data_IF_987486175865
#
_entry.id   IF_987486175865
#
_cell.length_a   1.000
_cell.length_b   1.000
_cell.length_c   1.000
_cell.angle_alpha   90.00
_cell.angle_beta   90.00
_cell.angle_gamma   90.00
#
_symmetry.space_group_name_H-M   'P 1'
#
loop_
_entity.id
_entity.type
_entity.pdbx_description
1 polymer ?
#
# COMPACT_ATOMS: atom_id res chain seq x y z
N UNK A 1 -55.70 -0.27 33.99
CA UNK A 1 -55.38 0.87 32.80
C UNK A 1 -53.85 0.64 32.95
N UNK A 2 -53.14 -0.65 33.43
CA UNK A 2 -51.82 -0.49 33.62
C UNK A 2 -50.96 -0.79 31.77
N UNK A 3 -51.76 -1.53 30.97
CA UNK A 3 -51.06 -2.42 30.31
C UNK A 3 -50.98 -1.43 28.99
N UNK A 4 -51.49 -0.11 28.77
CA UNK A 4 -51.31 0.93 27.35
C UNK A 4 -50.03 2.08 27.64
N UNK A 5 -49.62 1.94 28.70
CA UNK A 5 -48.33 2.69 28.91
C UNK A 5 -46.98 1.49 28.90
N UNK A 6 -47.30 0.49 28.90
CA UNK A 6 -46.26 -0.42 28.84
C UNK A 6 -46.31 -0.96 27.47
N UNK A 7 -46.76 -1.07 26.63
CA UNK A 7 -46.83 -1.50 25.13
C UNK A 7 -46.50 0.05 24.60
N UNK A 8 -46.54 1.19 25.38
CA UNK A 8 -46.18 2.44 24.56
C UNK A 8 -44.51 2.38 24.67
N UNK A 9 -44.20 2.00 26.41
CA UNK A 9 -42.50 2.10 26.38
C UNK A 9 -41.68 1.07 25.53
N UNK A 10 -42.64 -0.47 25.19
CA UNK A 10 -41.92 -1.37 24.23
C UNK A 10 -41.82 -0.49 22.45
N UNK A 11 -42.91 -0.17 22.56
CA UNK A 11 -43.10 0.96 20.93
C UNK A 11 -41.63 1.85 20.69
N UNK A 12 -41.32 2.59 21.98
CA UNK A 12 -40.86 3.58 21.26
C UNK A 12 -39.07 2.77 21.62
N UNK A 13 -39.16 1.53 22.50
CA UNK A 13 -37.86 0.72 22.65
C UNK A 13 -37.31 0.30 20.95
N UNK A 14 -38.26 -0.50 20.89
CA UNK A 14 -38.26 -1.16 19.10
C UNK A 14 -37.90 0.17 17.96
N UNK A 15 -38.36 1.09 18.27
CA UNK A 15 -38.64 2.28 17.22
C UNK A 15 -36.77 3.24 17.53
N UNK A 16 -36.20 2.90 18.99
CA UNK A 16 -35.17 3.68 19.31
C UNK A 16 -34.18 2.47 18.34
N UNK A 17 -34.46 1.32 18.60
CA UNK A 17 -33.15 0.36 18.23
C UNK A 17 -33.56 0.48 16.55
N UNK A 18 -34.20 0.26 16.12
CA UNK A 18 -34.68 0.37 14.49
C UNK A 18 -33.47 1.60 13.93
N UNK A 19 -33.89 2.87 14.69
CA UNK A 19 -33.67 4.16 14.29
C UNK A 19 -31.48 4.05 14.02
N UNK A 20 -31.29 3.02 15.33
CA UNK A 20 -29.95 3.07 15.75
C UNK A 20 -29.58 1.92 14.77
N UNK A 21 -29.90 0.86 14.41
CA UNK A 21 -29.83 0.02 13.48
C UNK A 21 -29.50 0.44 12.22
N UNK A 22 -30.55 1.29 11.74
CA UNK A 22 -30.65 2.11 10.61
C UNK A 22 -29.84 3.41 10.10
N UNK A 23 -29.10 3.70 11.43
CA UNK A 23 -27.99 4.51 10.84
C UNK A 23 -26.67 4.50 11.27
N UNK A 24 -26.66 2.51 11.63
CA UNK A 24 -25.17 2.01 11.43
C UNK A 24 -25.27 1.31 10.08
N UNK A 25 -26.01 0.86 9.47
CA UNK A 25 -26.10 0.58 8.16
C UNK A 25 -26.41 1.92 6.99
N UNK A 26 -26.67 3.11 7.24
CA UNK A 26 -26.53 3.93 6.79
C UNK A 26 -24.85 4.22 6.51
N UNK A 27 -24.65 4.54 7.67
CA UNK A 27 -23.25 4.95 7.56
C UNK A 27 -22.03 3.88 7.14
N UNK A 28 -22.12 2.57 7.29
CA UNK A 28 -21.51 1.43 6.65
C UNK A 28 -21.53 1.33 4.93
N UNK A 29 -23.08 2.19 4.50
CA UNK A 29 -23.38 1.87 2.91
C UNK A 29 -22.37 3.10 2.59
N UNK A 30 -22.57 4.30 3.20
CA UNK A 30 -22.38 4.96 2.50
C UNK A 30 -20.81 5.77 2.93
N UNK A 31 -20.67 5.68 4.06
CA UNK A 31 -19.58 6.68 4.89
C UNK A 31 -18.24 5.73 4.46
N UNK A 32 -18.14 4.56 5.11
CA UNK A 32 -17.01 3.96 5.24
C UNK A 32 -17.50 2.52 5.26
N UNK A 33 -16.56 1.57 4.54
CA UNK A 33 -15.89 0.06 4.88
C UNK A 33 -14.76 -0.45 5.18
N UNK A 34 -14.96 -1.23 6.35
CA UNK A 34 -13.40 -1.93 6.36
C UNK A 34 -12.76 -2.63 5.69
N UNK A 35 -11.59 -2.69 5.15
CA UNK A 35 -10.97 -3.72 4.77
C UNK A 35 -10.15 -4.77 4.89
N UNK A 36 -9.76 -5.96 4.92
CA UNK A 36 -8.90 -6.39 5.71
C UNK A 36 -7.61 -6.26 4.87
N UNK A 37 -6.25 -6.20 4.52
CA UNK A 37 -4.87 -6.18 3.68
C UNK A 37 -4.87 -7.66 3.74
N UNK A 38 -4.70 -8.48 2.00
CA UNK A 38 -4.41 -9.40 2.20
C UNK A 38 -3.13 -9.67 1.02
N UNK A 39 -2.44 -8.67 0.70
CA UNK A 39 -1.11 -8.31 -0.28
C UNK A 39 -0.03 -7.45 0.35
N UNK A 40 0.96 -8.16 0.23
CA UNK A 40 2.31 -7.14 0.61
C UNK A 40 2.59 -6.26 -0.52
N UNK A 41 1.79 -5.99 -1.38
CA UNK A 41 1.86 -4.82 -2.61
C UNK A 41 1.96 -3.53 -1.57
N UNK A 42 1.68 -3.23 -0.40
CA UNK A 42 2.06 -2.05 -0.21
C UNK A 42 2.72 -2.00 1.67
N UNK A 43 3.25 -3.26 1.74
CA UNK A 43 3.90 -3.81 2.58
C UNK A 43 4.50 -2.57 3.68
N UNK A 44 5.28 -1.54 3.20
CA UNK A 44 6.03 -0.88 3.99
C UNK A 44 4.83 0.04 4.22
N UNK A 45 3.78 0.86 3.92
CA UNK A 45 3.00 1.52 4.12
C UNK A 45 1.75 0.73 4.73
N UNK A 46 1.11 -0.80 4.62
CA UNK A 46 0.26 -1.03 4.74
C UNK A 46 0.68 -2.57 5.16
N UNK A 47 0.75 -3.30 6.44
CA UNK A 47 0.79 -4.33 6.38
C UNK A 47 -0.13 -5.12 6.25
N UNK A 48 0.19 -6.80 5.60
CA UNK A 48 -0.59 -7.60 5.60
C UNK A 48 -1.45 -8.29 7.08
N UNK A 49 -2.69 -8.46 7.05
CA UNK A 49 -3.55 -8.81 7.91
C UNK A 49 -4.01 -7.13 8.77
N UNK A 50 -3.65 -6.00 8.19
CA UNK A 50 -4.09 -4.57 8.60
C UNK A 50 -5.41 -4.71 8.17
N UNK A 51 -6.35 -3.53 8.89
CA UNK A 51 -7.78 -3.03 8.93
C UNK A 51 -7.81 -1.92 8.58
N UNK A 52 -7.92 -1.43 7.37
CA UNK A 52 -8.09 -0.20 6.95
C UNK A 52 -9.23 0.12 6.84
N UNK A 53 -10.03 1.44 6.92
CA UNK A 53 -11.11 1.95 6.72
C UNK A 53 -11.43 2.72 5.38
N UNK A 54 -11.81 2.61 4.73
CA UNK A 54 -11.98 3.18 3.44
C UNK A 54 -13.01 3.79 3.13
N UNK A 55 -12.75 5.45 2.78
CA UNK A 55 -13.96 6.66 3.07
C UNK A 55 -14.85 6.40 1.34
N UNK A 56 -16.16 5.82 1.64
CA UNK A 56 -16.70 6.04 0.10
C UNK A 56 -17.49 7.03 0.12
N UNK A 57 -17.29 8.33 0.35
CA UNK A 57 -18.23 10.13 0.35
C UNK A 57 -17.29 10.27 -1.19
N UNK A 58 -18.06 10.43 -2.12
CA UNK A 58 -17.88 11.04 -3.16
C UNK A 58 -17.20 12.52 -3.35
N UNK A 59 -15.23 11.82 -3.09
CA UNK A 59 -14.55 13.40 -2.64
C UNK A 59 -14.47 13.81 -4.42
N UNK A 60 -14.19 15.49 -3.97
CA UNK A 60 -13.75 16.26 -5.11
C UNK A 60 -13.27 15.45 -5.72
N UNK A 61 -13.04 15.97 -7.39
CA UNK A 61 -12.75 15.16 -8.22
C UNK A 61 -10.94 14.94 -8.75
N UNK A 62 -10.48 16.46 -7.62
CA UNK A 62 -9.13 16.31 -7.47
C UNK A 62 -8.46 15.50 -6.70
N UNK A 63 -8.34 14.16 -7.83
CA UNK A 63 -7.62 12.59 -6.96
C UNK A 63 -6.66 13.47 -7.13
N UNK A 64 -5.78 13.25 -6.26
CA UNK A 64 -4.06 13.86 -5.81
C UNK A 64 -3.06 12.64 -6.28
N UNK A 65 -2.29 12.99 -6.63
CA UNK A 65 -0.61 12.39 -6.96
C UNK A 65 -0.38 11.48 -4.95
N UNK A 66 0.80 10.43 -5.45
CA UNK A 66 0.65 9.89 -4.28
C UNK A 66 -0.40 9.21 -3.42
N UNK A 67 -1.83 9.90 -3.45
CA UNK A 67 -2.71 9.21 -2.39
C UNK A 67 -3.35 7.65 -2.45
N UNK A 68 -3.16 7.19 -1.33
CA UNK A 68 -3.72 5.36 -1.92
C UNK A 68 -5.60 5.66 -2.04
N UNK A 69 -5.14 4.61 -3.04
CA UNK A 69 -6.62 4.18 -3.66
C UNK A 69 -6.76 2.42 -3.68
N UNK A 70 -8.31 2.43 -3.20
CA UNK A 70 -8.49 0.99 -3.18
C UNK A 70 -9.60 0.47 -4.74
N UNK A 71 -9.26 -0.07 -5.48
CA UNK A 71 -10.17 -0.16 -6.64
C UNK A 71 -9.98 -1.54 -7.49
N UNK A 72 -11.24 -1.80 -7.81
CA UNK A 72 -11.32 -3.00 -9.08
C UNK A 72 -11.05 -3.00 -9.72
N UNK A 73 -9.82 -4.12 -10.23
CA UNK A 73 -8.82 -4.50 -11.61
C UNK A 73 -9.89 -4.46 -13.01
N UNK A 74 -9.64 -3.51 -13.62
CA UNK A 74 -10.18 -3.00 -14.87
C UNK A 74 -10.17 -4.34 -16.08
N UNK A 75 -9.13 -5.09 -15.64
CA UNK A 75 -8.73 -6.22 -16.83
C UNK A 75 -9.71 -7.33 -16.60
N UNK A 76 -10.47 -7.32 -15.72
CA UNK A 76 -11.38 -8.66 -15.60
C UNK A 76 -12.64 -8.22 -15.95
N UNK A 77 -13.12 -8.81 -16.90
CA UNK A 77 -14.27 -8.84 -17.28
C UNK A 77 -15.70 -8.74 -16.52
N UNK A 78 -15.50 -10.21 -15.59
CA UNK A 78 -16.43 -11.07 -14.58
C UNK A 78 -16.71 -10.35 -13.34
N UNK A 79 -17.79 -9.82 -13.01
CA UNK A 79 -18.20 -8.72 -12.19
C UNK A 79 -18.31 -9.80 -10.42
N UNK A 80 -18.56 -11.11 -10.59
CA UNK A 80 -18.25 -11.68 -9.20
C UNK A 80 -17.19 -12.01 -8.77
N UNK A 81 -15.40 -11.87 -9.61
CA UNK A 81 -14.37 -12.26 -9.49
C UNK A 81 -13.38 -10.98 -9.58
N UNK A 82 -13.98 -9.70 -9.65
CA UNK A 82 -13.10 -8.82 -9.32
C UNK A 82 -12.24 -8.53 -8.33
N UNK A 83 -10.82 -8.69 -8.30
CA UNK A 83 -9.80 -8.53 -7.38
C UNK A 83 -10.21 -7.21 -6.83
N UNK A 84 -9.72 -6.88 -5.87
CA UNK A 84 -10.03 -5.61 -5.26
C UNK A 84 -8.30 -5.54 -5.23
N UNK A 85 -7.51 -4.33 -5.26
CA UNK A 85 -6.18 -3.70 -5.47
C UNK A 85 -6.50 -2.13 -4.84
N UNK A 86 -5.23 -2.00 -3.79
CA UNK A 86 -4.91 -1.03 -2.86
C UNK A 86 -3.41 -0.53 -3.73
N UNK A 87 -3.24 0.82 -4.54
CA UNK A 87 -2.25 1.55 -4.42
C UNK A 87 -2.22 2.79 -4.41
N UNK A 88 -1.12 3.28 -4.61
CA UNK A 88 -1.02 5.21 -4.93
C UNK A 88 -1.03 5.27 -6.64
N UNK A 89 -1.43 6.35 -6.26
CA UNK A 89 -1.70 7.40 -7.45
C UNK A 89 -0.60 7.83 -8.14
N UNK A 90 0.07 7.58 -8.99
CA UNK A 90 1.36 8.17 -9.63
C UNK A 90 0.67 9.17 -11.15
N UNK A 91 -0.12 8.67 -11.65
CA UNK A 91 -0.98 9.95 -12.69
C UNK A 91 -2.48 10.51 -12.88
N UNK A 92 -2.62 11.39 -12.98
CA UNK A 92 -4.28 12.01 -12.90
C UNK A 92 -4.24 12.27 -14.18
N UNK A 93 -5.71 12.39 -14.61
CA UNK A 93 -6.09 12.37 -15.44
C UNK A 93 -5.66 13.99 -16.17
N UNK A 94 -5.09 14.05 -17.37
CA UNK A 94 -4.32 14.66 -18.18
C UNK A 94 -2.78 15.23 -18.01
N UNK A 95 -2.09 13.75 -16.97
CA UNK A 95 -0.77 14.04 -17.12
C UNK A 95 0.12 12.14 -18.37
N UNK A 96 0.80 13.50 -18.76
CA UNK A 96 1.61 12.36 -19.43
C UNK A 96 2.75 11.99 -18.72
N UNK A 97 2.83 10.52 -18.70
CA UNK A 97 4.29 9.46 -17.80
C UNK A 97 4.91 8.78 -18.68
N UNK A 98 6.08 8.94 -18.34
CA UNK A 98 7.39 8.77 -18.95
C UNK A 98 7.48 7.88 -18.11
N UNK A 99 7.80 6.55 -18.49
CA UNK A 99 8.51 5.53 -17.63
C UNK A 99 9.91 5.21 -18.40
N UNK A 100 11.03 5.84 -17.63
CA UNK A 100 12.56 5.90 -18.00
C UNK A 100 13.70 4.88 -16.91
N UNK A 101 14.28 3.87 -17.47
CA UNK A 101 14.69 2.90 -16.47
C UNK A 101 15.59 3.20 -14.97
N UNK A 102 15.96 4.94 -15.14
CA UNK A 102 16.65 5.69 -14.08
C UNK A 102 15.04 6.31 -13.36
N UNK A 103 13.45 5.95 -13.46
CA UNK A 103 12.67 6.55 -13.05
C UNK A 103 11.62 6.97 -13.98
N UNK A 104 10.27 7.72 -13.17
CA UNK A 104 9.30 7.74 -13.64
C UNK A 104 8.89 9.60 -13.88
N UNK A 105 8.90 9.89 -14.61
CA UNK A 105 8.58 11.18 -15.44
C UNK A 105 7.22 11.59 -15.17
N UNK A 106 6.53 12.45 -14.86
CA UNK A 106 5.29 13.37 -14.81
C UNK A 106 5.22 14.45 -15.31
N UNK A 107 4.68 14.50 -16.75
CA UNK A 107 4.63 16.08 -17.18
C UNK A 107 6.07 16.79 -17.59
N UNK A 108 7.27 15.69 -18.20
CA UNK A 108 8.42 15.98 -18.33
C UNK A 108 9.76 16.41 -16.73
N UNK A 109 8.97 16.14 -15.49
CA UNK A 109 9.35 16.15 -14.17
C UNK A 109 9.55 15.08 -13.63
N UNK A 110 10.64 14.66 -13.30
CA UNK A 110 10.90 13.65 -12.15
C UNK A 110 10.33 13.74 -11.23
N UNK A 111 9.44 12.99 -10.78
CA UNK A 111 8.33 12.48 -9.11
C UNK A 111 9.68 11.63 -8.61
N UNK A 112 9.65 11.92 -7.38
CA UNK A 112 10.59 11.39 -6.42
C UNK A 112 10.25 10.04 -5.82
N UNK A 113 10.27 9.01 -5.96
CA UNK A 113 9.25 8.02 -5.34
C UNK A 113 9.38 8.29 -3.76
N UNK A 114 8.09 8.19 -3.49
CA UNK A 114 7.51 7.46 -1.78
C UNK A 114 8.67 7.06 -0.79
N UNK A 115 9.17 7.92 -0.08
CA UNK A 115 10.29 7.23 0.66
C UNK A 115 10.26 6.03 1.14
N UNK A 116 9.29 5.65 1.41
CA UNK A 116 8.77 4.02 1.84
C UNK A 116 8.43 3.17 0.26
N UNK A 117 8.85 3.75 -0.99
CA UNK A 117 8.24 2.59 -2.05
C UNK A 117 9.62 1.84 -2.02
N UNK A 118 9.32 0.70 -2.12
CA UNK A 118 10.92 -0.84 -2.15
C UNK A 118 10.89 -0.68 -3.75
N UNK A 119 12.59 -0.65 -3.96
CA UNK A 119 13.59 -0.55 -5.22
C UNK A 119 13.84 -1.91 -4.93
N UNK A 120 14.50 -2.46 -6.01
CA UNK A 120 15.08 -3.76 -6.64
C UNK A 120 16.48 -3.51 -6.78
N UNK A 121 17.59 -3.97 -5.76
CA UNK A 121 18.71 -3.85 -6.01
C UNK A 121 19.74 -5.14 -6.07
N UNK A 122 20.12 -4.83 -7.31
CA UNK A 122 21.25 -6.58 -7.50
C UNK A 122 22.41 -6.33 -6.55
N UNK A 123 22.68 -7.33 -6.04
CA UNK A 123 23.61 -7.89 -5.19
C UNK A 123 24.92 -8.92 -5.90
N UNK A 124 25.63 -8.68 -6.64
CA UNK A 124 26.91 -9.98 -6.95
C UNK A 124 27.19 -10.58 -6.34
N UNK A 125 27.29 -12.14 -6.46
CA UNK A 125 27.52 -13.21 -5.76
C UNK A 125 28.96 -12.97 -4.54
N UNK A 126 29.86 -12.29 -5.21
CA UNK A 126 31.18 -12.08 -4.53
C UNK A 126 31.34 -11.23 -3.44
N UNK A 127 29.89 -10.18 -3.09
CA UNK A 127 29.90 -9.29 -1.97
C UNK A 127 28.28 -9.46 -1.18
N UNK A 128 27.61 -10.50 -1.76
CA UNK A 128 26.83 -10.96 -0.96
C UNK A 128 26.46 -11.24 0.32
N UNK A 129 27.10 -12.00 1.03
CA UNK A 129 27.41 -12.88 2.32
C UNK A 129 27.85 -11.17 3.07
N UNK A 130 28.67 -10.57 2.82
CA UNK A 130 28.95 -9.16 3.16
C UNK A 130 27.93 -8.23 3.67
N UNK A 131 27.13 -8.30 2.43
CA UNK A 131 25.52 -7.01 2.13
C UNK A 131 24.33 -7.92 2.98
N UNK A 132 24.45 -9.53 3.39
CA UNK A 132 23.52 -10.21 4.34
C UNK A 132 23.43 -9.66 5.62
N UNK A 133 25.60 -9.85 6.00
CA UNK A 133 25.53 -9.49 7.32
C UNK A 133 25.51 -8.24 7.73
N UNK A 134 25.79 -7.13 7.21
CA UNK A 134 25.25 -6.04 6.81
C UNK A 134 24.00 -5.22 7.54
N UNK A 135 22.70 -6.20 6.67
CA UNK A 135 21.39 -5.75 6.25
C UNK A 135 20.98 -6.52 8.44
N UNK A 136 21.52 -7.86 8.72
CA UNK A 136 21.31 -8.27 9.70
C UNK A 136 22.03 -7.50 11.27
N UNK A 137 23.05 -6.90 10.65
CA UNK A 137 23.92 -6.10 11.48
C UNK A 137 22.38 -4.55 11.57
N UNK A 138 21.90 -4.21 10.77
CA UNK A 138 21.13 -3.01 10.89
C UNK A 138 19.97 -3.62 11.07
N UNK A 139 19.21 -4.71 11.38
CA UNK A 139 17.78 -5.08 11.67
C UNK A 139 17.00 -4.14 10.42
N UNK A 140 17.72 -5.29 8.82
CA UNK A 140 16.81 -4.63 7.88
C UNK A 140 16.46 -5.91 7.29
N UNK A 141 15.05 -5.87 7.67
CA UNK A 141 14.18 -7.26 6.84
C UNK A 141 14.45 -7.56 5.40
N UNK A 142 14.61 -8.34 4.88
CA UNK A 142 15.05 -9.31 3.64
C UNK A 142 14.08 -9.65 2.73
N UNK A 143 13.51 -8.85 2.19
CA UNK A 143 12.23 -8.65 1.39
C UNK A 143 12.41 -8.90 -0.09
N UNK A 144 11.56 -9.81 -0.85
CA UNK A 144 11.68 -10.81 -1.75
C UNK A 144 13.19 -10.91 -2.13
N UNK A 145 13.61 -11.98 -1.72
CA UNK A 145 15.26 -12.45 -2.52
C UNK A 145 14.83 -13.03 -3.43
N UNK A 146 15.08 -12.66 -4.32
CA UNK A 146 15.46 -13.43 -6.20
C UNK A 146 16.86 -13.85 -5.70
N UNK A 147 16.81 -14.98 -6.15
CA UNK A 147 18.21 -15.45 -6.48
C UNK A 147 18.61 -15.77 -7.88
N UNK A 148 19.91 -15.13 -8.46
CA UNK A 148 19.81 -15.10 -9.95
C UNK A 148 21.46 -15.79 -9.91
N UNK A 149 21.28 -15.97 -11.73
CA UNK A 149 22.92 -16.44 -11.86
C UNK A 149 24.37 -16.47 -11.50
N UNK A 150 24.07 -14.80 -11.05
CA UNK A 150 25.34 -14.21 -10.85
C UNK A 150 25.47 -13.39 -9.38
N UNK A 151 24.24 -13.70 -8.35
CA UNK A 151 24.18 -12.74 -7.99
C UNK A 151 22.70 -13.38 -6.98
N UNK A 152 21.92 -11.88 -6.39
CA UNK A 152 20.75 -11.73 -5.98
C UNK A 152 20.06 -10.24 -5.88
N UNK A 153 18.74 -10.06 -6.27
CA UNK A 153 17.83 -8.91 -6.23
C UNK A 153 17.63 -9.15 -4.58
N UNK A 154 17.22 -8.00 -3.75
CA UNK A 154 16.76 -7.80 -2.92
C UNK A 154 16.12 -6.45 -3.01
N UNK A 155 14.90 -5.99 -2.66
CA UNK A 155 14.32 -4.75 -2.21
C UNK A 155 14.34 -4.54 -0.77
N UNK A 156 14.93 -3.02 -0.97
CA UNK A 156 14.94 -2.30 0.14
C UNK A 156 14.17 -0.74 -0.28
N UNK A 157 14.01 -0.16 0.67
CA UNK A 157 13.32 1.10 0.77
C UNK A 157 14.58 2.21 0.80
N UNK A 158 14.41 3.80 -0.18
CA UNK A 158 15.14 4.43 -0.62
C UNK A 158 16.22 5.13 1.08
N UNK A 159 15.24 4.75 2.44
CA UNK A 159 16.57 4.56 3.28
C UNK A 159 16.92 3.89 4.20
N UNK A 160 16.69 2.60 3.65
CA UNK A 160 17.34 1.41 4.21
C UNK A 160 18.98 1.01 3.14
N UNK A 161 18.35 1.82 1.89
CA UNK A 161 19.53 1.37 0.92
C UNK A 161 20.34 2.79 1.60
N UNK A 162 19.91 3.67 2.22
CA UNK A 162 21.36 4.96 2.47
C UNK A 162 21.80 4.12 3.57
N UNK A 163 21.55 3.67 4.49
CA UNK A 163 22.03 2.73 5.76
C UNK A 163 22.76 2.26 5.37
N UNK A 164 22.36 1.24 4.71
CA UNK A 164 23.26 0.07 3.89
C UNK A 164 24.31 0.95 3.36
N UNK A 165 24.41 1.45 2.25
CA UNK A 165 25.84 2.29 1.73
C UNK A 165 26.68 2.63 2.69
N UNK A 166 26.19 3.25 3.66
CA UNK A 166 26.93 4.17 4.62
C UNK A 166 27.91 3.31 5.08
N UNK A 167 27.70 1.81 5.65
CA UNK A 167 28.00 0.65 6.67
C UNK A 167 29.26 -0.36 5.44
N UNK A 168 28.56 -0.29 3.92
CA UNK A 168 29.01 -0.65 3.14
C UNK A 168 30.77 0.36 2.40
N UNK A 169 31.88 -0.43 1.72
CA UNK A 169 33.08 -0.23 1.89
C UNK A 169 32.81 0.17 0.16
N UNK A 170 33.83 0.83 -0.24
CA UNK A 170 33.68 1.57 -1.78
C UNK A 170 33.43 0.48 -2.89
N UNK A 171 34.60 -0.87 -2.71
CA UNK A 171 33.89 -1.93 -3.55
C UNK A 171 33.00 -2.64 -3.60
N UNK A 172 32.10 -2.77 -1.99
CA UNK A 172 30.93 -3.58 -2.04
C UNK A 172 29.92 -2.67 -2.81
N UNK A 173 29.76 -1.44 -2.15
CA UNK A 173 28.41 -0.06 -3.10
C UNK A 173 29.15 -0.52 -4.71
N UNK A 174 30.10 -0.45 -5.26
CA UNK A 174 30.24 -0.26 -6.77
C UNK A 174 29.37 -1.47 -7.44
N UNK A 175 29.31 -2.66 -6.32
CA UNK A 175 28.61 -4.12 -6.66
C UNK A 175 27.37 -4.11 -6.14
N UNK A 176 26.56 -3.70 -5.23
CA UNK A 176 25.59 -3.44 -5.20
C UNK A 176 25.36 -1.89 -5.82
N UNK A 177 24.33 -2.15 -7.05
CA UNK A 177 23.48 -1.42 -7.59
C UNK A 177 21.99 -1.52 -8.07
N UNK A 178 21.16 -0.75 -8.13
CA UNK A 178 19.83 -0.40 -8.11
C UNK A 178 19.05 -1.34 -9.72
N UNK A 179 18.41 -2.20 -9.67
CA UNK A 179 17.85 -2.81 -10.51
C UNK A 179 17.05 -1.97 -11.47
N UNK A 180 17.62 -1.51 -12.48
CA UNK A 180 16.81 -0.30 -13.85
C UNK A 180 15.97 -1.19 -14.63
#
# INVERSE_FOLDING_TARGET
MKGKGFLRSIAYGIGCLLLVAGAVYAIRRYVGESYRISTEAMAESLCEGDYIIVNKLPQSPSKRRNQIVLFHSPLQKDSLSRPLFISRIWGIPGDTLLVNPDGYLVNGKEVPNSPQALARYFCSSDVQDTVFQQLKRLDIPLRELRKEAFGCTISLTAFEEYRLRSELSATCNSRFTGEQ
#
